data_IF_713567314659
#
_entry.id   IF_713567314659
#
_cell.length_a   1.000
_cell.length_b   1.000
_cell.length_c   1.000
_cell.angle_alpha   90.00
_cell.angle_beta   90.00
_cell.angle_gamma   90.00
#
_symmetry.space_group_name_H-M   'P 1'
#
loop_
_entity.id
_entity.type
_entity.pdbx_description
1 polymer ?
#
# COMPACT_ATOMS: atom_id res chain seq x y z
N UNK A 1 -23.77 5.87 2.26
CA UNK A 1 -23.21 4.15 2.36
C UNK A 1 -22.94 4.23 0.75
N UNK A 2 -22.36 5.34 -0.17
CA UNK A 2 -21.39 5.66 -1.26
C UNK A 2 -20.23 5.51 -1.14
N UNK A 3 -19.74 5.79 -0.07
CA UNK A 3 -18.05 6.13 0.09
C UNK A 3 -17.18 4.86 -0.04
N UNK A 4 -17.70 4.12 0.41
CA UNK A 4 -17.32 2.41 0.62
C UNK A 4 -16.62 1.75 -0.46
N UNK A 5 -16.30 2.44 -1.50
CA UNK A 5 -16.14 1.91 -2.91
C UNK A 5 -15.64 3.00 -3.57
N UNK A 6 -15.50 3.67 -3.34
CA UNK A 6 -14.49 4.87 -4.11
C UNK A 6 -13.11 4.80 -3.30
N UNK A 7 -12.11 4.22 -4.61
CA UNK A 7 -10.32 4.04 -4.20
C UNK A 7 -9.68 5.23 -3.26
N UNK A 8 -10.40 6.51 -3.20
CA UNK A 8 -9.25 7.48 -2.88
C UNK A 8 -9.78 7.57 -1.39
N UNK A 9 -11.16 6.74 -0.68
CA UNK A 9 -11.51 6.84 0.20
C UNK A 9 -10.98 5.68 0.98
N UNK A 10 -10.77 4.64 0.09
CA UNK A 10 -10.32 3.36 0.55
C UNK A 10 -8.62 3.16 0.73
N UNK A 11 -7.96 4.32 0.13
CA UNK A 11 -6.51 4.74 0.55
C UNK A 11 -6.30 5.16 1.26
N UNK A 12 -7.36 6.40 1.90
CA UNK A 12 -6.88 7.12 2.73
C UNK A 12 -7.48 6.71 4.44
N UNK A 13 -8.51 5.69 3.94
CA UNK A 13 -9.38 4.78 5.40
C UNK A 13 -7.59 3.87 5.89
N UNK A 14 -7.32 3.29 5.02
CA UNK A 14 -5.91 2.59 5.09
C UNK A 14 -5.07 3.22 5.58
N UNK A 15 -4.91 4.05 5.25
CA UNK A 15 -3.65 5.24 5.74
C UNK A 15 -4.08 5.94 7.27
N UNK A 16 -4.85 6.24 7.92
CA UNK A 16 -5.43 6.52 8.89
C UNK A 16 -5.27 5.13 10.07
N UNK A 17 -5.58 4.07 9.45
CA UNK A 17 -5.27 2.73 9.86
C UNK A 17 -3.62 2.53 10.54
N UNK A 18 -3.02 3.12 9.50
CA UNK A 18 -1.42 3.33 10.01
C UNK A 18 -0.78 3.97 10.40
N UNK A 19 -1.15 5.21 10.66
CA UNK A 19 -1.29 6.38 11.33
C UNK A 19 -1.76 6.26 13.09
N UNK A 20 -2.98 5.67 13.24
CA UNK A 20 -3.72 5.49 14.45
C UNK A 20 -4.26 7.20 15.16
N UNK A 21 -3.91 8.18 14.63
CA UNK A 21 -4.42 9.64 15.41
C UNK A 21 -5.87 9.80 15.35
N UNK A 22 -6.61 9.07 14.78
CA UNK A 22 -8.09 9.16 14.93
C UNK A 22 -8.98 7.79 15.14
N UNK A 23 -8.46 7.19 14.72
CA UNK A 23 -9.05 5.42 14.78
C UNK A 23 -7.58 4.75 15.73
N UNK A 24 -8.65 3.66 15.92
CA UNK A 24 -7.30 2.72 16.72
C UNK A 24 -6.14 2.07 15.25
N UNK A 25 -5.20 2.05 15.58
CA UNK A 25 -4.20 1.84 14.49
C UNK A 25 -4.28 0.18 14.61
N UNK A 26 -4.59 -0.31 12.96
CA UNK A 26 -4.99 -1.51 12.63
C UNK A 26 -4.13 -2.05 11.40
N UNK A 27 -2.57 -2.54 11.58
CA UNK A 27 -2.18 -2.29 9.75
C UNK A 27 -2.47 -3.69 9.41
N UNK A 28 -3.43 -4.58 9.72
CA UNK A 28 -3.62 -5.61 9.03
C UNK A 28 -5.18 -5.12 8.78
N UNK A 29 -5.88 -4.35 9.50
CA UNK A 29 -6.75 -4.00 8.13
C UNK A 29 -6.80 -2.81 7.21
N UNK A 30 -5.48 -1.99 7.68
CA UNK A 30 -5.13 -1.36 6.82
C UNK A 30 -4.26 -1.77 5.01
N UNK A 31 -3.99 -3.35 4.91
CA UNK A 31 -3.27 -3.94 4.31
C UNK A 31 -4.82 -4.01 3.13
N UNK A 32 -5.48 -4.20 3.96
CA UNK A 32 -7.43 -5.24 2.97
C UNK A 32 -7.43 -3.72 2.54
N UNK A 33 -7.78 -2.48 2.73
CA UNK A 33 -7.70 -1.70 1.98
C UNK A 33 -7.44 -1.02 1.14
N UNK A 34 -5.93 -0.68 1.44
CA UNK A 34 -4.20 -0.58 0.08
C UNK A 34 -4.84 -1.49 -0.56
N UNK A 35 -4.96 -2.77 -0.42
CA UNK A 35 -5.03 -4.10 -1.89
C UNK A 35 -6.20 -3.93 -2.55
N UNK A 36 -7.33 -2.98 -1.87
CA UNK A 36 -8.74 -2.81 -2.52
C UNK A 36 -8.07 -1.48 -3.62
N UNK A 37 -7.53 -0.67 -2.76
CA UNK A 37 -7.70 0.92 -3.79
C UNK A 37 -6.68 0.96 -4.70
N UNK A 38 -5.32 -0.07 -4.75
CA UNK A 38 -3.85 -0.11 -5.50
C UNK A 38 -4.83 -0.96 -6.68
N UNK A 39 -5.27 -2.18 -6.54
CA UNK A 39 -5.29 -3.02 -7.79
C UNK A 39 -7.04 -2.96 -8.58
N UNK A 40 -8.14 -2.83 -7.45
CA UNK A 40 -9.29 -2.14 -8.34
C UNK A 40 -9.54 -0.83 -8.32
N UNK A 41 -8.71 0.15 -7.82
CA UNK A 41 -8.81 1.18 -8.10
C UNK A 41 -7.52 2.20 -8.64
N UNK A 42 -6.74 1.42 -8.65
CA UNK A 42 -5.32 2.05 -9.41
C UNK A 42 -4.96 2.95 -9.02
N UNK A 43 -5.00 3.05 -7.89
CA UNK A 43 -4.28 4.39 -6.92
C UNK A 43 -2.76 3.70 -6.61
N UNK A 44 -1.65 4.96 -7.23
CA UNK A 44 -0.15 4.27 -7.46
C UNK A 44 0.17 4.39 -5.67
N UNK A 45 -0.69 5.55 -5.00
CA UNK A 45 -0.07 5.55 -3.89
C UNK A 45 -0.52 4.29 -2.93
N UNK A 46 -1.29 3.65 -2.96
CA UNK A 46 -2.53 2.64 -2.18
C UNK A 46 -1.13 1.64 -2.75
N UNK A 47 -0.75 1.19 -3.93
CA UNK A 47 0.26 0.33 -4.27
C UNK A 47 1.45 0.56 -3.94
N UNK A 48 2.07 1.66 -3.78
CA UNK A 48 3.27 1.94 -3.26
C UNK A 48 3.11 1.41 -1.75
N UNK A 49 2.71 2.33 -1.29
CA UNK A 49 2.13 1.77 0.51
C UNK A 49 2.20 0.49 0.86
N UNK A 50 1.51 -0.43 0.00
CA UNK A 50 1.50 -1.72 0.21
C UNK A 50 3.23 -2.45 -0.10
N UNK A 51 3.67 -2.14 -1.01
CA UNK A 51 5.03 -2.47 -1.41
C UNK A 51 6.29 -2.24 0.14
N UNK A 52 5.85 -0.94 0.92
CA UNK A 52 6.44 -0.48 1.75
C UNK A 52 5.49 -1.59 2.62
N UNK A 53 5.06 -2.19 3.26
CA UNK A 53 4.47 -2.57 4.33
C UNK A 53 4.79 -4.19 3.84
N UNK A 54 4.67 -4.75 2.79
CA UNK A 54 5.73 -6.01 2.87
C UNK A 54 7.20 -5.79 2.76
N UNK A 55 7.86 -4.92 2.34
CA UNK A 55 9.23 -4.68 2.75
C UNK A 55 9.80 -4.80 4.33
N UNK A 56 8.71 -3.78 5.11
CA UNK A 56 9.01 -3.69 6.56
C UNK A 56 8.22 -4.89 7.73
N UNK A 57 7.10 -5.20 7.04
CA UNK A 57 6.49 -6.29 7.66
C UNK A 57 5.43 -5.46 8.77
N UNK A 58 4.65 -4.62 8.24
CA UNK A 58 3.99 -3.74 8.97
C UNK A 58 2.40 -4.29 8.05
N UNK A 59 1.81 -5.20 9.50
CA UNK A 59 0.17 -5.66 9.36
C UNK A 59 0.40 -6.84 8.46
N UNK A 60 1.55 -7.15 8.01
CA UNK A 60 1.67 -8.88 7.31
C UNK A 60 3.35 -8.69 7.59
N UNK A 61 3.46 -10.49 7.48
CA UNK A 61 4.76 -10.97 7.30
C UNK A 61 5.72 -10.48 5.88
N UNK A 62 6.96 -10.03 6.34
CA UNK A 62 7.69 -9.56 5.86
C UNK A 62 7.79 -9.95 4.16
N UNK A 63 7.29 -9.58 2.82
CA UNK A 63 8.31 -10.46 1.61
C UNK A 63 8.52 -9.37 0.80
N UNK A 64 9.97 -9.89 0.22
CA UNK A 64 10.16 -8.66 -0.63
C UNK A 64 9.96 -9.46 -2.35
N UNK A 65 9.24 -11.02 -2.75
CA UNK A 65 8.92 -10.61 -3.54
C UNK A 65 7.62 -9.64 -3.90
N UNK A 66 6.98 -9.85 -3.06
CA UNK A 66 5.40 -9.24 -2.99
C UNK A 66 5.67 -7.94 -3.11
N UNK A 67 6.74 -7.10 -2.19
CA UNK A 67 7.24 -5.50 -2.14
C UNK A 67 7.63 -5.27 -3.69
N UNK A 68 8.32 -5.77 -4.11
CA UNK A 68 8.89 -5.99 -5.51
C UNK A 68 7.63 -6.03 -6.50
N UNK A 69 6.55 -6.57 -6.35
CA UNK A 69 5.63 -6.77 -7.60
C UNK A 69 4.68 -5.43 -7.10
N UNK A 70 4.06 -5.18 -5.76
CA UNK A 70 3.63 -3.99 -5.53
C UNK A 70 4.08 -2.30 -5.81
N UNK A 71 5.38 -2.67 -5.71
CA UNK A 71 6.02 -1.07 -6.23
C UNK A 71 6.15 -1.19 -7.80
N UNK A 72 5.97 -2.15 -8.57
CA UNK A 72 6.02 -2.18 -10.34
C UNK A 72 4.86 -1.88 -10.31
N UNK A 73 4.06 -2.17 -9.64
CA UNK A 73 2.45 -1.96 -9.74
C UNK A 73 2.12 -0.19 -9.47
N UNK A 74 2.70 0.12 -8.44
CA UNK A 74 2.91 2.13 -8.25
C UNK A 74 3.77 2.14 -9.49
N UNK A 75 4.75 1.94 -9.85
CA UNK A 75 5.66 1.94 -10.85
C UNK A 75 4.66 2.59 -12.21
N UNK A 76 3.86 1.26 -12.55
CA UNK A 76 3.23 1.35 -13.91
C UNK A 76 1.92 2.57 -13.56
N UNK A 77 1.43 3.05 -12.52
CA UNK A 77 0.16 3.74 -12.29
C UNK A 77 1.32 5.22 -12.21
N UNK A 78 2.47 5.40 -12.00
CA UNK A 78 3.28 6.18 -12.39
C UNK A 78 3.18 7.04 -11.16
N UNK A 79 3.48 6.41 -10.19
CA UNK A 79 3.95 6.96 -8.63
C UNK A 79 5.44 6.98 -8.80
N UNK A 80 6.19 8.48 -8.41
CA UNK A 80 7.09 9.20 -8.42
C UNK A 80 8.02 8.50 -7.96
N UNK A 81 8.17 7.71 -6.61
CA UNK A 81 9.14 7.00 -5.64
C UNK A 81 9.01 5.58 -5.77
N UNK A 82 8.26 4.90 -6.86
CA UNK A 82 7.65 3.44 -7.05
C UNK A 82 9.57 3.03 -7.78
N UNK A 83 10.15 3.36 -8.82
CA UNK A 83 11.55 3.25 -9.16
C UNK A 83 12.47 3.68 -8.29
N UNK A 84 12.53 3.91 -7.24
CA UNK A 84 13.39 4.36 -6.48
C UNK A 84 13.30 2.84 -5.71
N UNK A 85 12.09 2.98 -4.64
CA UNK A 85 12.05 1.93 -4.15
C UNK A 85 12.44 0.58 -4.74
N UNK A 86 12.16 0.48 -5.58
CA UNK A 86 12.80 -0.93 -6.29
C UNK A 86 13.77 -1.23 -6.12
N UNK A 87 15.16 0.29 -6.85
CA UNK A 87 16.24 0.36 -6.50
C UNK A 87 17.01 -0.43 -5.27
N UNK A 88 16.48 0.27 -4.04
CA UNK A 88 16.52 0.52 -2.51
C UNK A 88 15.88 -1.02 -2.08
N UNK A 89 15.68 -2.47 -2.46
CA UNK A 89 15.23 -3.92 -2.02
C UNK A 89 16.37 -4.15 -2.27
N UNK A 90 17.10 -5.09 -1.25
CA UNK A 90 18.33 -5.61 -1.58
C UNK A 90 18.05 -6.58 -2.74
N UNK A 91 19.36 -7.12 -3.06
CA UNK A 91 19.22 -7.89 -4.33
C UNK A 91 19.07 -9.42 -3.55
N UNK A 92 17.99 -10.23 -3.44
CA UNK A 92 18.49 -11.39 -3.08
C UNK A 92 18.99 -12.33 -4.00
#
# INVERSE_FOLDING_TARGET
ARDAKNPVSQYNYGRLLIVGRYIDRDPQEAVRWLSRAGSEGGIADAAFMLGCMYRDGVGLARNQRLATSRFREADRLGHPKAGQALRALPST
#
